data_IF_428236179289
#
_entry.id   IF_428236179289
#
_cell.length_a   1.000
_cell.length_b   1.000
_cell.length_c   1.000
_cell.angle_alpha   90.00
_cell.angle_beta   90.00
_cell.angle_gamma   90.00
#
_symmetry.space_group_name_H-M   'P 1'
#
loop_
_entity.id
_entity.type
_entity.pdbx_description
1 polymer ?
#
# COMPACT_ATOMS: atom_id res chain seq x y z
N UNK A 1 1.51 3.69 -11.22
CA UNK A 1 1.48 3.33 -9.76
C UNK A 1 2.62 3.54 -8.85
N UNK A 2 1.72 3.77 -7.45
CA UNK A 2 2.22 4.40 -6.40
C UNK A 2 3.74 3.52 -5.53
N UNK A 3 4.97 3.84 -5.22
CA UNK A 3 5.80 2.92 -4.49
C UNK A 3 6.05 3.53 -3.11
N UNK A 4 6.12 2.62 -1.82
CA UNK A 4 6.74 2.97 -0.74
C UNK A 4 6.78 1.81 0.09
N UNK A 5 6.86 2.32 1.55
CA UNK A 5 7.31 0.74 2.27
C UNK A 5 8.97 0.55 2.42
N UNK A 6 9.78 1.32 1.85
CA UNK A 6 10.76 1.60 2.68
C UNK A 6 11.20 2.73 3.55
N UNK A 7 11.17 2.03 4.76
CA UNK A 7 10.78 2.89 6.23
C UNK A 7 12.53 3.01 6.66
N UNK A 8 13.40 2.20 6.38
CA UNK A 8 14.73 2.27 6.84
C UNK A 8 15.44 3.49 6.12
N UNK A 9 15.33 3.65 4.84
CA UNK A 9 16.14 4.98 3.74
C UNK A 9 15.08 5.57 3.24
N UNK A 10 13.98 5.17 3.32
CA UNK A 10 13.32 6.44 2.52
C UNK A 10 13.32 6.66 0.62
N UNK A 11 14.35 5.93 0.02
CA UNK A 11 14.81 5.84 -1.16
C UNK A 11 14.98 4.42 -1.92
N UNK A 12 14.32 3.27 -1.73
CA UNK A 12 13.69 2.37 -2.37
C UNK A 12 14.87 1.25 -2.13
N UNK A 13 16.28 1.60 -1.76
CA UNK A 13 17.30 0.87 -1.26
C UNK A 13 16.88 -0.36 0.14
N UNK A 14 16.44 0.25 0.76
CA UNK A 14 15.74 -0.20 2.39
C UNK A 14 14.81 -1.47 2.18
N UNK A 15 14.10 -1.12 3.44
CA UNK A 15 13.12 -2.03 3.81
C UNK A 15 13.75 -3.38 4.20
N UNK A 16 12.46 -4.40 5.20
CA UNK A 16 12.79 -5.46 5.77
C UNK A 16 11.39 -6.03 5.97
N UNK A 17 11.63 -7.40 6.32
CA UNK A 17 9.97 -8.18 6.25
C UNK A 17 10.35 -8.41 7.87
N UNK A 18 9.22 -8.68 8.64
CA UNK A 18 9.03 -9.49 9.90
C UNK A 18 9.39 -10.83 10.00
N UNK A 19 10.09 -11.33 8.51
CA UNK A 19 10.60 -12.70 8.28
C UNK A 19 12.35 -13.01 8.49
N UNK A 20 12.83 -11.74 8.21
CA UNK A 20 13.96 -11.44 8.44
C UNK A 20 14.09 -10.07 6.86
N UNK A 21 15.74 -10.10 6.73
CA UNK A 21 15.87 -9.28 5.57
C UNK A 21 14.94 -9.23 4.26
N UNK A 22 14.39 -10.47 4.21
CA UNK A 22 14.17 -10.92 2.31
C UNK A 22 13.43 -12.46 2.75
N UNK A 23 11.97 -12.28 2.05
CA UNK A 23 11.37 -13.64 1.66
C UNK A 23 10.67 -13.80 0.78
N UNK A 24 10.67 -14.98 0.33
CA UNK A 24 9.93 -15.82 -1.11
C UNK A 24 9.07 -15.16 -1.21
N UNK A 25 8.60 -15.57 -2.62
CA UNK A 25 7.26 -15.25 -3.55
C UNK A 25 6.40 -16.52 -2.86
N UNK A 26 5.53 -15.74 -1.96
CA UNK A 26 3.92 -16.67 -1.58
C UNK A 26 3.44 -17.42 -2.72
N UNK A 27 2.83 -16.71 -3.75
CA UNK A 27 2.39 -17.18 -4.82
C UNK A 27 2.28 -15.99 -5.74
N UNK A 28 2.19 -16.75 -7.14
CA UNK A 28 1.94 -16.09 -8.50
C UNK A 28 0.71 -15.80 -8.64
N UNK A 29 -0.19 -16.02 -8.48
CA UNK A 29 -2.04 -16.87 -8.95
C UNK A 29 -2.47 -15.46 -9.50
N UNK A 30 -2.67 -14.62 -8.48
CA UNK A 30 -3.06 -13.38 -8.44
C UNK A 30 -2.61 -12.26 -9.78
N UNK A 31 -3.39 -11.65 -10.20
CA UNK A 31 -2.74 -10.57 -11.90
C UNK A 31 -3.40 -9.08 -11.26
N UNK A 32 -2.49 -8.39 -11.58
CA UNK A 32 -2.38 -6.67 -11.62
C UNK A 32 -3.19 -6.35 -12.79
N UNK A 33 -5.09 -6.38 -12.79
CA UNK A 33 -5.98 -6.22 -12.87
C UNK A 33 -6.37 -5.12 -13.68
N UNK A 34 -5.84 -4.13 -12.48
CA UNK A 34 -6.05 -2.67 -12.73
C UNK A 34 -5.97 -1.64 -11.44
N UNK A 35 -6.77 -0.38 -11.65
CA UNK A 35 -6.27 0.67 -10.30
C UNK A 35 -6.71 -0.12 -9.26
N UNK A 36 -5.86 0.31 -8.20
CA UNK A 36 -6.09 0.08 -6.24
C UNK A 36 -5.46 -1.52 -6.31
N UNK A 37 -4.92 -1.86 -7.48
CA UNK A 37 -4.53 -3.43 -6.61
C UNK A 37 -3.11 -3.07 -6.05
N UNK A 38 -3.14 -4.14 -5.11
CA UNK A 38 -1.72 -3.82 -3.97
C UNK A 38 -0.94 -4.97 -3.99
N UNK A 39 0.58 -4.52 -4.27
CA UNK A 39 1.07 -5.97 -4.72
C UNK A 39 2.48 -5.50 -4.00
N UNK A 40 3.17 -6.74 -4.26
CA UNK A 40 4.97 -6.58 -2.98
C UNK A 40 5.84 -5.86 -4.40
N UNK A 41 6.69 -5.22 -2.95
CA UNK A 41 8.33 -4.45 -4.16
C UNK A 41 8.94 -5.53 -3.63
N UNK A 42 9.61 -5.81 -4.93
CA UNK A 42 10.93 -6.35 -4.96
C UNK A 42 11.94 -6.17 -5.57
N UNK A 43 13.18 -6.90 -6.08
CA UNK A 43 14.45 -6.57 -7.14
C UNK A 43 14.47 -7.97 -7.48
N UNK A 44 13.61 -8.83 -8.03
CA UNK A 44 13.55 -9.52 -8.19
C UNK A 44 12.90 -10.85 -7.68
N UNK A 45 13.25 -12.15 -8.13
CA UNK A 45 12.51 -13.53 -7.57
C UNK A 45 12.76 -13.43 -6.58
N UNK A 46 11.81 -13.68 -5.38
CA UNK A 46 12.29 -14.25 -3.87
C UNK A 46 12.78 -13.28 -2.97
N UNK A 47 12.77 -11.28 -3.55
CA UNK A 47 13.44 -10.49 -3.00
C UNK A 47 12.48 -9.47 -1.93
N UNK A 48 11.33 -9.91 -1.57
CA UNK A 48 10.23 -9.35 -1.00
C UNK A 48 10.66 -8.97 0.33
N UNK A 49 10.08 -7.75 0.49
CA UNK A 49 10.48 -7.02 2.03
C UNK A 49 9.13 -6.16 2.37
N UNK A 50 9.14 -5.21 3.29
CA UNK A 50 8.44 -4.26 3.34
C UNK A 50 8.23 -3.65 1.89
N UNK A 51 8.73 -3.42 1.15
CA UNK A 51 8.09 -2.29 0.01
C UNK A 51 6.61 -3.01 -0.45
N UNK A 52 6.21 -1.80 -1.36
CA UNK A 52 4.92 -2.59 -1.83
C UNK A 52 4.61 -1.48 -2.36
N UNK A 53 3.51 -1.92 -3.30
CA UNK A 53 2.92 -0.99 -4.74
C UNK A 53 1.71 -0.86 -4.90
N UNK A 54 1.10 0.40 -5.30
CA UNK A 54 -0.52 0.59 -5.88
C UNK A 54 -0.62 0.58 -7.13
N UNK A 55 -1.49 -0.11 -7.71
CA UNK A 55 -1.76 0.12 -9.14
C UNK A 55 -2.44 1.44 -9.78
N UNK A 56 -2.16 2.15 -10.40
CA UNK A 56 -3.30 3.07 -10.85
C UNK A 56 -3.80 2.97 -12.31
N UNK A 57 -3.34 2.04 -12.74
CA UNK A 57 -4.07 1.37 -14.06
C UNK A 57 -3.33 -0.29 -14.06
N UNK A 58 -3.96 -0.66 -15.10
CA UNK A 58 -3.82 -2.05 -15.75
C UNK A 58 -1.72 -1.83 -15.97
N UNK A 59 -1.52 -3.25 -15.13
CA UNK A 59 0.06 -3.13 -14.87
C UNK A 59 0.52 -4.64 -15.54
N UNK A 60 0.20 -5.06 -16.57
CA UNK A 60 0.61 -6.81 -16.74
C UNK A 60 1.83 -7.29 -16.94
N UNK A 61 2.54 -6.13 -16.91
CA UNK A 61 4.24 -6.78 -16.88
C UNK A 61 4.98 -6.81 -15.94
N UNK A 62 3.87 -7.13 -14.57
CA UNK A 62 4.14 -7.41 -13.32
C UNK A 62 3.72 -8.78 -12.60
N UNK A 63 2.72 -9.13 -13.70
CA UNK A 63 2.25 -10.33 -13.48
C UNK A 63 3.37 -11.89 -13.82
N UNK A 64 3.03 -12.95 -12.51
CA UNK A 64 4.35 -13.70 -12.53
C UNK A 64 5.13 -13.34 -11.73
N UNK A 65 5.90 -11.83 -11.62
CA UNK A 65 6.96 -11.40 -10.88
C UNK A 65 6.71 -10.64 -9.68
N UNK A 66 5.69 -10.01 -9.63
CA UNK A 66 5.26 -9.25 -8.41
C UNK A 66 3.89 -10.20 -7.48
N UNK A 67 4.31 -10.32 -6.22
CA UNK A 67 2.94 -10.66 -5.60
C UNK A 67 1.63 -9.73 -5.42
N UNK A 68 0.82 -10.37 -5.64
CA UNK A 68 -0.43 -9.46 -5.53
C UNK A 68 -0.82 -9.90 -4.34
N UNK A 69 -1.54 -9.17 -3.07
CA UNK A 69 -1.76 -9.45 -1.88
C UNK A 69 -3.08 -8.38 -1.19
N UNK A 70 -3.25 -7.65 -2.02
CA UNK A 70 -4.70 -6.57 -1.50
C UNK A 70 -5.34 -5.87 -2.98
N UNK A 71 -5.95 -5.49 -2.59
CA UNK A 71 -6.51 -4.05 -3.27
C UNK A 71 -7.46 -2.84 -2.35
N UNK A 72 -7.35 -1.72 -2.69
CA UNK A 72 -8.10 -0.56 -2.38
C UNK A 72 -9.41 -0.66 -2.22
N UNK A 73 -10.31 -0.87 -1.04
CA UNK A 73 -11.56 -1.06 -1.06
C UNK A 73 -12.51 0.16 -1.04
N UNK A 74 -11.83 1.44 -0.02
CA UNK A 74 -12.65 2.73 0.13
C UNK A 74 -11.81 3.84 -0.19
N UNK A 75 -12.40 4.82 -0.80
CA UNK A 75 -11.79 6.24 -1.11
C UNK A 75 -10.38 6.05 -2.04
N UNK A 76 -10.55 5.73 -3.26
CA UNK A 76 -9.09 5.73 -4.43
C UNK A 76 -9.11 7.12 -4.67
N UNK A 77 -9.70 8.17 -3.75
CA UNK A 77 -9.40 9.50 -4.47
C UNK A 77 -7.89 10.03 -3.76
N UNK A 78 -7.70 9.47 -2.94
CA UNK A 78 -6.42 9.24 -2.26
C UNK A 78 -5.23 9.27 -3.07
N UNK A 79 -5.85 7.89 -4.07
CA UNK A 79 -4.24 7.25 -4.64
C UNK A 79 -4.39 8.33 -5.76
N UNK A 80 -5.10 8.73 -6.18
CA UNK A 80 -5.31 9.51 -7.28
C UNK A 80 -4.56 10.95 -6.70
N UNK A 81 -4.78 11.24 -5.72
CA UNK A 81 -4.22 12.32 -5.34
C UNK A 81 -2.28 12.21 -5.23
N UNK A 82 -2.07 11.08 -4.18
CA UNK A 82 -0.59 10.75 -4.69
C UNK A 82 -0.28 10.18 -6.22
N UNK A 83 -0.64 9.99 -6.76
CA UNK A 83 -0.63 9.22 -8.16
C UNK A 83 0.08 11.20 -8.91
N UNK A 84 -0.60 12.34 -8.63
CA UNK A 84 -0.52 13.17 -9.18
C UNK A 84 0.60 13.78 -8.71
N UNK A 85 1.14 13.62 -7.47
CA UNK A 85 2.58 14.12 -7.40
C UNK A 85 3.94 13.16 -7.93
N UNK A 86 3.49 12.19 -9.02
CA UNK A 86 4.59 11.23 -9.36
C UNK A 86 5.60 11.84 -10.57
N UNK A 87 6.57 11.63 -11.15
CA UNK A 87 7.01 12.18 -12.09
C UNK A 87 7.60 11.12 -12.78
N UNK A 88 8.18 11.14 -14.08
CA UNK A 88 8.64 10.20 -14.91
C UNK A 88 9.73 9.85 -14.04
N UNK A 89 10.30 10.36 -13.59
CA UNK A 89 11.51 9.90 -13.08
C UNK A 89 11.41 8.70 -11.97
N UNK A 90 10.21 9.01 -11.01
CA UNK A 90 9.88 7.94 -10.01
C UNK A 90 10.09 8.63 -8.91
N UNK A 91 10.54 10.01 -8.79
CA UNK A 91 10.65 10.68 -7.79
C UNK A 91 9.56 11.53 -7.79
N UNK A 92 8.37 11.74 -6.48
CA UNK A 92 7.71 12.85 -6.31
C UNK A 92 7.97 14.36 -6.24
N UNK A 93 7.11 15.09 -7.10
CA UNK A 93 7.13 16.42 -6.87
C UNK A 93 7.42 17.03 -5.57
N UNK A 94 6.37 16.61 -4.22
CA UNK A 94 6.46 17.10 -2.75
C UNK A 94 6.13 15.57 -2.24
N UNK A 95 7.00 15.61 -0.86
CA UNK A 95 7.11 14.47 -0.02
C UNK A 95 5.65 13.66 -0.17
N UNK A 96 5.26 13.07 0.09
CA UNK A 96 4.14 12.05 0.37
C UNK A 96 4.66 10.74 1.45
N UNK A 97 4.21 11.40 2.84
CA UNK A 97 3.99 10.62 3.55
C UNK A 97 2.65 9.33 4.18
N UNK A 98 3.12 8.45 5.02
CA UNK A 98 2.11 7.43 5.59
C UNK A 98 2.07 8.36 7.12
N UNK A 99 1.28 9.14 7.82
CA UNK A 99 1.40 9.55 8.94
C UNK A 99 1.02 8.56 9.92
N UNK A 100 -0.29 7.65 9.56
CA UNK A 100 -1.10 6.97 10.70
C UNK A 100 -1.68 5.86 10.10
N UNK A 101 -1.25 4.96 10.80
CA UNK A 101 -1.58 3.34 10.35
C UNK A 101 -2.14 2.53 11.11
N UNK A 102 -2.93 1.74 10.71
CA UNK A 102 -3.89 0.49 11.89
C UNK A 102 -4.30 -0.33 10.89
N UNK A 103 -4.82 -1.72 11.68
CA UNK A 103 -5.11 -2.80 11.05
C UNK A 103 -6.84 -2.93 11.53
N UNK A 104 -8.01 -2.24 10.78
CA UNK A 104 -9.26 -3.07 10.71
C UNK A 104 -9.55 -4.21 11.11
N UNK A 105 -9.92 -4.95 12.19
CA UNK A 105 -10.91 -5.71 12.35
C UNK A 105 -11.89 -6.09 12.39
N UNK A 106 -12.55 -6.45 11.34
CA UNK A 106 -14.16 -6.73 11.15
C UNK A 106 -14.22 -7.61 11.65
N UNK A 107 -15.50 -7.20 12.92
CA UNK A 107 -16.19 -7.80 14.17
C UNK A 107 -17.21 -8.41 13.60
N UNK A 108 -17.78 -10.00 12.86
CA UNK A 108 -19.17 -10.47 12.52
C UNK A 108 -20.16 -9.76 12.97
N UNK A 109 -20.85 -9.41 12.00
CA UNK A 109 -22.55 -8.80 11.93
C UNK A 109 -22.31 -7.53 12.33
N UNK A 110 -21.97 -6.48 11.89
CA UNK A 110 -21.44 -5.09 12.14
C UNK A 110 -21.14 -4.72 10.55
N UNK A 111 -22.13 -4.77 9.42
CA UNK A 111 -22.20 -4.37 8.35
C UNK A 111 -21.96 -2.99 8.13
N UNK A 112 -21.88 -2.20 9.15
CA UNK A 112 -21.84 -0.56 9.21
C UNK A 112 -20.78 -0.54 10.22
N UNK A 113 -19.63 -0.32 10.03
CA UNK A 113 -18.74 -0.23 10.74
C UNK A 113 -18.22 1.66 10.35
N UNK A 114 -19.53 2.22 10.42
CA UNK A 114 -19.25 3.96 10.49
C UNK A 114 -18.16 4.30 11.69
N UNK A 115 -17.24 4.94 10.17
CA UNK A 115 -15.93 5.90 11.28
C UNK A 115 -16.99 6.72 12.10
N UNK A 116 -16.35 6.80 13.37
CA UNK A 116 -16.86 7.95 14.08
C UNK A 116 -16.24 8.54 13.78
N UNK A 117 -16.81 9.68 12.83
CA UNK A 117 -15.87 11.08 12.79
C UNK A 117 -16.34 11.91 13.87
N UNK A 118 -15.78 11.73 15.08
CA UNK A 118 -15.45 12.29 16.47
C UNK A 118 -14.66 13.57 16.05
N UNK A 119 -15.43 14.73 15.32
CA UNK A 119 -14.81 15.99 15.17
C UNK A 119 -13.40 15.99 15.72
N UNK A 120 -12.80 15.47 13.79
CA UNK A 120 -11.63 16.11 13.64
C UNK A 120 -11.55 17.37 12.60
N UNK A 121 -11.70 18.97 13.12
CA UNK A 121 -12.11 20.34 12.54
C UNK A 121 -11.30 20.12 11.68
N UNK A 122 -10.46 19.26 10.33
CA UNK A 122 -9.72 19.20 9.32
C UNK A 122 -10.30 17.91 8.61
N UNK A 123 -10.24 18.27 7.36
CA UNK A 123 -10.94 17.06 6.21
C UNK A 123 -9.29 16.40 6.35
N UNK A 124 -9.57 15.61 6.15
CA UNK A 124 -8.08 14.35 6.01
C UNK A 124 -8.62 13.21 5.22
N UNK A 125 -7.74 12.55 4.27
CA UNK A 125 -7.66 11.88 3.56
C UNK A 125 -7.37 10.69 3.89
N UNK A 126 -8.03 9.56 3.57
CA UNK A 126 -8.28 8.02 4.10
C UNK A 126 -8.49 7.01 3.39
N UNK A 127 -6.74 6.42 2.86
CA UNK A 127 -7.52 4.85 1.93
C UNK A 127 -7.73 3.60 2.74
N UNK A 128 -8.50 3.00 2.50
CA UNK A 128 -8.48 1.64 3.22
C UNK A 128 -8.26 0.51 2.08
N UNK A 129 -7.73 -0.41 2.64
CA UNK A 129 -7.19 -1.81 2.09
C UNK A 129 -7.48 -2.73 2.49
N UNK A 130 -7.90 -3.87 1.73
CA UNK A 130 -7.88 -5.32 1.97
C UNK A 130 -6.46 -6.33 2.22
N UNK A 131 -6.39 -7.19 2.71
CA UNK A 131 -5.60 -8.20 2.42
C UNK A 131 -6.11 -9.62 2.23
N UNK A 132 -5.28 -10.39 1.52
CA UNK A 132 -5.82 -11.08 1.09
C UNK A 132 -4.80 -12.73 1.37
N UNK A 133 -3.47 -12.42 1.88
CA UNK A 133 -2.71 -13.45 1.86
C UNK A 133 -2.05 -13.39 3.26
N UNK A 134 -1.17 -14.18 3.70
CA UNK A 134 -0.29 -14.42 4.75
C UNK A 134 0.45 -13.26 5.03
N UNK A 135 0.69 -12.13 4.17
CA UNK A 135 1.47 -11.38 4.03
C UNK A 135 0.95 -10.30 5.19
N UNK A 136 -0.15 -10.48 5.44
CA UNK A 136 -0.90 -9.44 6.33
C UNK A 136 0.08 -9.53 7.42
N UNK A 137 0.84 -10.51 8.02
CA UNK A 137 1.68 -10.50 9.08
C UNK A 137 2.71 -9.31 9.17
N UNK A 138 3.55 -9.04 7.57
CA UNK A 138 4.34 -8.13 8.11
C UNK A 138 3.45 -6.40 7.81
N UNK A 139 2.38 -6.80 7.76
CA UNK A 139 1.63 -5.26 7.35
C UNK A 139 -0.15 -5.46 8.39
N UNK A 140 0.54 -6.19 9.17
CA UNK A 140 -0.59 -5.88 10.33
C UNK A 140 -0.37 -4.83 11.08
N UNK A 141 0.48 -3.95 11.34
CA UNK A 141 0.97 -3.10 12.06
C UNK A 141 0.24 -1.49 11.30
N UNK A 142 0.33 -1.93 9.67
CA UNK A 142 -0.23 -0.85 8.54
C UNK A 142 -1.34 -1.24 8.33
N UNK A 143 -2.04 -0.30 7.39
CA UNK A 143 -2.10 1.56 7.27
C UNK A 143 -3.66 1.05 6.77
N UNK A 144 -4.10 2.26 7.64
CA UNK A 144 -4.83 3.46 7.12
C UNK A 144 -3.55 4.24 6.01
N UNK A 145 -3.63 5.66 4.58
CA UNK A 145 -3.18 6.58 4.41
C UNK A 145 -3.52 7.53 4.49
N UNK A 146 -2.87 8.51 5.05
CA UNK A 146 -2.82 10.10 5.41
C UNK A 146 -2.24 10.83 4.43
N UNK A 147 -2.39 11.17 3.72
CA UNK A 147 -1.51 12.12 2.84
C UNK A 147 -1.59 13.42 3.06
N UNK A 148 -0.62 14.12 3.50
CA UNK A 148 -0.47 15.49 4.13
C UNK A 148 0.53 16.14 2.90
N UNK A 149 -0.43 17.37 2.88
CA UNK A 149 0.32 18.57 1.78
C UNK A 149 1.41 19.45 2.33
N UNK A 150 2.57 18.94 2.00
CA UNK A 150 3.39 19.85 2.96
C UNK A 150 3.57 21.27 2.67
N UNK A 151 3.51 22.11 3.50
CA UNK A 151 3.27 23.48 3.87
C UNK A 151 4.66 24.13 3.44
#
# INVERSE_FOLDING_TARGET
>A
MCQGGDFTRGNGTGGESVYGLKFANENLKLEHKGPGILSVGNAGPNTNCSQFLICTEKTSWLDGKHVVFGKVVDDYSVVKEMEKAGSESGRTSQTVVIEDCFQMIKRDGLQNTRFCRRSMLVPRLIAIFTMESYIVDLWSNCTLYRVVEGY
#
